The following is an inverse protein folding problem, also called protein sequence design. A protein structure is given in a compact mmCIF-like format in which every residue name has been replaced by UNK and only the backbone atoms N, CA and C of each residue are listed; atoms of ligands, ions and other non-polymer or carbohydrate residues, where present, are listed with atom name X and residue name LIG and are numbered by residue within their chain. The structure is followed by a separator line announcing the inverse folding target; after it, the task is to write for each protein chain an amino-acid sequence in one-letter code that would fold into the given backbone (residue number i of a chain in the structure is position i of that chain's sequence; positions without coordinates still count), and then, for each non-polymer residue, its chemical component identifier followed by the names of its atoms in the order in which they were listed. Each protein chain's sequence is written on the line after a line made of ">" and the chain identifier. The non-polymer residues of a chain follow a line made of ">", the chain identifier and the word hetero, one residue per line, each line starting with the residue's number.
data_IF_204531187518
#
_entry.id   IF_204531187518
#
_cell.length_a   1.000
_cell.length_b   1.000
_cell.length_c   1.000
_cell.angle_alpha   90.00
_cell.angle_beta   90.00
_cell.angle_gamma   90.00
#
_symmetry.space_group_name_H-M   'P 1'
#
loop_
_entity.id
_entity.type
_entity.pdbx_description
1 polymer ?
#
# COMPACT_ATOMS: atom_id res chain seq x y z
N UNK A 1 16.35 -7.10 -2.10
CA UNK A 1 16.26 -6.11 -2.75
C UNK A 1 15.82 -4.89 -1.94
N UNK A 2 16.52 -3.89 -1.94
CA UNK A 2 16.02 -2.58 -1.11
C UNK A 2 15.51 -1.91 -1.71
N UNK A 3 14.12 -1.30 -1.02
CA UNK A 3 12.97 -0.47 -0.98
C UNK A 3 13.31 0.85 -0.52
N UNK A 4 13.76 2.04 -1.22
CA UNK A 4 13.40 2.97 -0.16
C UNK A 4 12.41 4.30 -0.11
N UNK A 5 12.00 3.82 0.98
CA UNK A 5 10.79 4.88 1.21
C UNK A 5 10.68 5.82 1.83
N UNK A 6 10.27 7.03 1.36
CA UNK A 6 10.09 8.43 2.02
C UNK A 6 8.98 8.21 3.35
N UNK A 7 9.90 8.29 4.76
CA UNK A 7 9.04 8.59 6.07
C UNK A 7 8.19 8.96 6.48
N UNK A 8 7.98 10.19 5.47
CA UNK A 8 6.64 11.30 5.25
C UNK A 8 5.62 10.44 4.49
N UNK A 9 5.44 9.76 3.88
CA UNK A 9 4.12 8.81 3.17
C UNK A 9 4.16 7.75 4.28
N UNK A 10 4.83 7.17 5.02
CA UNK A 10 4.24 5.94 6.36
C UNK A 10 3.11 6.37 6.77
N UNK A 11 2.62 7.74 7.39
CA UNK A 11 1.74 8.28 7.89
C UNK A 11 0.34 8.06 7.09
N UNK A 12 0.73 8.07 5.92
CA UNK A 12 -0.63 8.02 4.86
C UNK A 12 -0.77 6.97 3.90
N UNK A 13 -0.13 5.59 4.49
CA UNK A 13 -0.74 4.64 3.49
C UNK A 13 -2.27 3.84 3.88
N UNK A 14 -2.60 4.20 4.68
CA UNK A 14 -3.87 4.40 5.18
C UNK A 14 -4.52 5.24 4.83
N UNK A 15 -5.91 5.23 4.35
CA UNK A 15 -6.81 6.41 4.33
C UNK A 15 -7.33 6.62 5.58
N UNK A 16 -6.92 7.84 6.38
CA UNK A 16 -7.43 7.95 7.92
C UNK A 16 -9.46 8.55 7.85
N UNK A 17 -9.58 8.66 6.07
CA UNK A 17 -10.95 9.19 5.84
C UNK A 17 -12.16 8.30 5.92
N UNK A 18 -12.44 7.91 6.92
CA UNK A 18 -13.94 7.45 6.96
C UNK A 18 -14.47 7.97 6.06
N UNK A 19 -14.81 7.20 4.59
CA UNK A 19 -15.80 7.39 3.83
C UNK A 19 -16.94 6.70 4.34
N UNK A 20 -18.25 7.71 4.90
CA UNK A 20 -19.25 7.47 5.63
C UNK A 20 -20.12 6.85 4.35
N UNK A 21 -19.42 6.40 3.40
CA UNK A 21 -20.49 5.92 2.36
C UNK A 21 -20.35 4.24 1.97
N UNK A 22 -21.65 3.76 2.46
CA UNK A 22 -21.83 2.49 2.26
C UNK A 22 -21.03 1.57 0.74
N UNK A 23 -20.38 0.84 1.21
CA UNK A 23 -19.38 -0.16 0.37
C UNK A 23 -17.91 0.41 0.02
N UNK A 24 -17.24 1.22 0.68
CA UNK A 24 -16.17 0.87 0.29
C UNK A 24 -15.12 2.06 1.61
N UNK A 25 -14.47 1.24 2.40
CA UNK A 25 -13.55 1.87 2.91
C UNK A 25 -12.67 1.97 2.30
N UNK A 26 -12.13 3.23 2.26
CA UNK A 26 -10.75 3.35 1.35
C UNK A 26 -9.97 2.58 2.63
N UNK A 27 -9.33 1.57 2.70
CA UNK A 27 -8.39 1.02 3.22
C UNK A 27 -6.77 1.70 3.21
N UNK A 28 -6.69 1.66 1.81
CA UNK A 28 -5.69 2.15 1.27
C UNK A 28 -5.85 3.26 0.73
N UNK A 29 -4.91 4.85 0.81
CA UNK A 29 -4.46 5.94 0.26
C UNK A 29 -4.18 5.72 -1.67
N UNK A 30 -4.55 6.76 -2.64
CA UNK A 30 -4.19 6.55 -3.27
C UNK A 30 -2.92 6.60 -3.98
N UNK A 31 -2.15 6.78 -3.00
CA UNK A 31 -0.45 7.16 -3.27
C UNK A 31 0.04 5.16 -3.10
N UNK A 32 -0.92 4.68 -2.13
CA UNK A 32 -0.66 2.41 -1.46
C UNK A 32 -0.57 2.26 -2.81
N UNK A 33 -2.06 2.71 -3.66
CA UNK A 33 -2.29 1.83 -4.67
C UNK A 33 -1.42 2.30 -5.82
N UNK A 34 -0.93 3.08 -6.08
CA UNK A 34 -0.06 3.75 -7.14
C UNK A 34 1.38 2.72 -7.17
N UNK A 35 1.48 2.80 -5.87
CA UNK A 35 2.84 2.11 -5.35
C UNK A 35 2.72 0.47 -5.56
N UNK A 36 1.98 0.12 -5.30
CA UNK A 36 1.13 -1.73 -5.97
C UNK A 36 1.39 -1.30 -7.34
N UNK A 37 0.43 -0.81 -7.75
CA UNK A 37 0.75 -0.90 -9.16
C UNK A 37 2.19 -0.54 -9.76
N UNK A 38 2.91 0.27 -9.49
CA UNK A 38 4.28 0.20 -9.97
C UNK A 38 5.13 -1.00 -9.81
N UNK A 39 4.87 -1.68 -8.53
CA UNK A 39 5.70 -2.71 -8.11
C UNK A 39 5.35 -3.81 -8.82
N UNK A 40 3.90 -3.99 -8.93
CA UNK A 40 3.60 -5.07 -9.93
C UNK A 40 3.81 -5.27 -11.32
N UNK A 41 4.09 -3.97 -11.97
CA UNK A 41 4.69 -3.62 -13.41
C UNK A 41 5.84 -3.81 -13.17
N UNK A 42 6.74 -3.70 -12.58
CA UNK A 42 8.55 -3.98 -12.28
C UNK A 42 8.51 -5.40 -11.96
N UNK A 43 7.96 -6.16 -10.85
CA UNK A 43 8.06 -7.22 -10.94
C UNK A 43 7.49 -7.87 -11.62
N UNK A 44 6.33 -7.73 -12.56
CA UNK A 44 5.64 -8.39 -12.94
C UNK A 44 4.83 -9.28 -12.32
N UNK A 45 4.38 -9.05 -11.25
CA UNK A 45 3.97 -10.12 -10.21
C UNK A 45 2.24 -10.36 -10.26
N UNK A 46 1.53 -11.57 -10.36
CA UNK A 46 0.15 -11.88 -9.76
C UNK A 46 -0.20 -10.86 -8.18
N UNK A 47 -1.43 -10.50 -8.67
CA UNK A 47 -1.94 -9.85 -7.87
C UNK A 47 -2.11 -10.64 -6.09
N UNK A 48 -2.02 -11.63 -6.41
CA UNK A 48 -1.90 -12.29 -5.07
C UNK A 48 -0.35 -12.43 -4.29
N UNK A 49 0.51 -12.56 -5.03
CA UNK A 49 1.74 -11.94 -4.42
C UNK A 49 2.41 -10.72 -4.28
N UNK A 50 2.00 -9.58 -4.86
CA UNK A 50 1.78 -8.52 -4.91
C UNK A 50 0.84 -7.81 -3.55
N UNK A 51 -0.35 -8.61 -2.84
CA UNK A 51 -0.91 -8.62 -1.50
C UNK A 51 0.51 -8.88 -0.57
N UNK A 52 0.70 -9.84 -0.95
CA UNK A 52 1.77 -10.33 -0.02
C UNK A 52 3.12 -9.60 0.45
N UNK A 53 3.61 -9.31 -0.34
CA UNK A 53 4.84 -8.12 -0.58
C UNK A 53 4.27 -7.07 -0.02
N UNK A 54 2.97 -6.37 -0.42
CA UNK A 54 2.93 -4.90 0.16
C UNK A 54 2.01 -5.06 1.66
N UNK A 55 1.66 -6.65 2.21
CA UNK A 55 1.46 -6.94 3.48
C UNK A 55 2.67 -6.95 4.50
N UNK A 56 4.16 -7.65 3.64
CA UNK A 56 5.09 -7.46 4.07
C UNK A 56 5.99 -5.98 4.43
N UNK A 57 6.04 -5.27 3.23
CA UNK A 57 6.23 -3.82 3.17
C UNK A 57 5.80 -3.16 4.28
N UNK A 58 4.51 -3.12 4.66
CA UNK A 58 3.55 -2.55 5.61
C UNK A 58 3.99 -2.63 6.53
N UNK A 59 4.39 -4.19 7.51
CA UNK A 59 4.89 -4.72 8.33
C UNK A 59 6.19 -3.72 9.01
N UNK A 60 6.95 -4.12 7.38
CA UNK A 60 8.29 -3.40 7.49
C UNK A 60 8.18 -2.25 8.32
N UNK A 61 7.43 -0.90 7.52
CA UNK A 61 7.40 0.58 7.86
C UNK A 61 6.64 0.76 9.06
N UNK A 62 6.59 -0.41 9.81
CA UNK A 62 5.64 -0.13 11.17
C UNK A 62 4.38 0.62 11.15
N UNK A 63 3.30 0.44 9.80
CA UNK A 63 2.27 0.96 9.83
C UNK A 63 1.01 0.32 10.36
N UNK A 64 0.83 -0.65 11.22
CA UNK A 64 -0.22 -1.22 11.96
C UNK A 64 -0.98 -0.76 12.39
#
# INVERSE_FOLDING_TARGET
>A
MTVWFDDTHRARWYETAQSGRRGAPHRYSDMAVQCGLVIREVFHLPLRALEGLMRSIITLLGVE
#
